data_IF_551621529261
#
_entry.id   IF_551621529261
#
_cell.length_a   1.000
_cell.length_b   1.000
_cell.length_c   1.000
_cell.angle_alpha   90.00
_cell.angle_beta   90.00
_cell.angle_gamma   90.00
#
_symmetry.space_group_name_H-M   'P 1'
#
loop_
_entity.id
_entity.type
_entity.pdbx_description
1 polymer ?
#
# COMPACT_ATOMS: atom_id res chain seq x y z
N UNK A 1 36.88 -23.79 -11.21
CA UNK A 1 35.55 -22.76 -11.90
C UNK A 1 34.77 -22.67 -11.09
N UNK A 2 34.28 -23.26 -9.99
CA UNK A 2 32.99 -23.13 -8.74
C UNK A 2 33.70 -21.90 -8.25
N UNK A 3 34.65 -21.38 -7.84
CA UNK A 3 35.20 -19.59 -7.14
C UNK A 3 34.81 -18.94 -7.96
N UNK A 4 34.02 -19.24 -9.07
CA UNK A 4 33.68 -17.34 -9.37
C UNK A 4 32.20 -17.39 -9.22
N UNK A 5 31.41 -18.54 -8.70
CA UNK A 5 30.01 -18.24 -8.35
C UNK A 5 29.85 -18.24 -7.20
N UNK A 6 28.57 -17.21 -6.41
CA UNK A 6 28.50 -17.21 -5.18
C UNK A 6 27.47 -18.33 -4.90
N UNK A 7 28.07 -18.75 -3.50
CA UNK A 7 27.19 -20.13 -2.68
C UNK A 7 25.57 -19.79 -2.62
N UNK A 8 25.18 -18.31 -2.53
CA UNK A 8 23.93 -17.57 -2.67
C UNK A 8 23.05 -18.05 -3.93
N UNK A 9 24.35 -18.13 -5.19
CA UNK A 9 23.83 -17.98 -6.69
C UNK A 9 23.91 -19.86 -6.80
N UNK A 10 24.35 -20.76 -6.02
CA UNK A 10 24.52 -21.80 -6.67
C UNK A 10 23.10 -22.63 -5.82
N UNK A 11 23.00 -22.34 -4.83
CA UNK A 11 21.87 -22.96 -3.99
C UNK A 11 20.54 -23.11 -4.36
N UNK A 12 20.49 -21.95 -4.35
CA UNK A 12 18.75 -21.82 -4.84
C UNK A 12 18.63 -21.57 -6.35
N UNK A 13 19.72 -21.86 -7.37
CA UNK A 13 19.30 -22.21 -8.80
C UNK A 13 18.54 -22.19 -9.05
N UNK A 14 17.41 -21.48 -10.04
CA UNK A 14 16.60 -21.94 -11.02
C UNK A 14 17.34 -22.90 -12.18
N UNK A 15 16.11 -23.98 -12.61
CA UNK A 15 16.63 -24.76 -13.25
C UNK A 15 17.03 -24.48 -14.39
N UNK A 16 16.53 -23.41 -15.17
CA UNK A 16 17.34 -23.07 -16.40
C UNK A 16 19.03 -22.43 -16.10
N UNK A 17 19.16 -21.73 -14.77
CA UNK A 17 20.39 -21.33 -14.52
C UNK A 17 21.49 -22.49 -14.24
N UNK A 18 20.60 -23.99 -13.80
CA UNK A 18 20.87 -25.02 -13.40
C UNK A 18 22.02 -25.98 -14.59
N UNK A 19 20.99 -25.88 -15.47
CA UNK A 19 21.50 -26.17 -17.09
C UNK A 19 22.73 -25.54 -17.84
N UNK A 20 22.25 -24.18 -17.55
CA UNK A 20 23.07 -23.96 -18.27
C UNK A 20 24.96 -23.72 -17.38
N UNK A 21 24.62 -23.51 -16.09
CA UNK A 21 26.01 -24.12 -15.05
C UNK A 21 26.49 -25.49 -15.56
N UNK A 22 26.00 -26.65 -15.71
CA UNK A 22 26.10 -27.84 -15.99
C UNK A 22 26.82 -27.55 -17.39
N UNK A 23 26.35 -27.25 -18.47
CA UNK A 23 26.89 -27.14 -19.83
C UNK A 23 28.24 -26.34 -19.67
N UNK A 24 28.31 -25.45 -19.27
CA UNK A 24 29.78 -24.59 -18.91
C UNK A 24 30.45 -25.20 -18.35
N UNK A 25 30.02 -26.29 -17.16
CA UNK A 25 31.35 -27.19 -16.73
C UNK A 25 31.73 -28.53 -17.20
N UNK A 26 30.21 -28.85 -18.32
CA UNK A 26 30.73 -29.82 -19.35
C UNK A 26 31.81 -29.22 -20.27
N UNK A 27 31.87 -28.13 -20.65
CA UNK A 27 32.81 -27.22 -21.82
C UNK A 27 34.01 -27.55 -21.04
N UNK A 28 34.29 -26.71 -20.02
CA UNK A 28 35.04 -26.97 -19.52
C UNK A 28 35.70 -28.00 -18.91
N UNK A 29 35.47 -29.05 -18.82
CA UNK A 29 36.20 -30.21 -18.69
C UNK A 29 36.67 -30.88 -19.78
N UNK A 30 35.56 -30.58 -21.21
CA UNK A 30 35.67 -31.37 -22.59
C UNK A 30 37.12 -30.53 -23.12
N UNK A 31 37.40 -29.30 -22.69
CA UNK A 31 38.07 -28.52 -22.94
C UNK A 31 39.67 -29.01 -22.39
N UNK A 32 39.80 -29.86 -21.44
CA UNK A 32 40.79 -30.74 -20.70
C UNK A 32 41.46 -31.77 -21.23
N UNK A 33 40.03 -32.95 -20.94
CA UNK A 33 39.81 -34.15 -21.73
C UNK A 33 40.13 -34.45 -22.82
N UNK A 34 39.46 -33.48 -23.58
CA UNK A 34 39.48 -33.43 -25.44
C UNK A 34 41.45 -33.90 -25.75
N UNK A 35 42.48 -33.29 -25.04
CA UNK A 35 43.89 -34.15 -25.63
C UNK A 35 43.80 -35.73 -24.64
N UNK A 36 43.29 -36.02 -24.00
CA UNK A 36 43.28 -37.32 -23.71
C UNK A 36 42.43 -38.34 -25.04
N UNK A 37 41.63 -37.91 -25.53
CA UNK A 37 40.78 -38.43 -26.80
C UNK A 37 39.32 -39.32 -26.11
N UNK A 38 39.14 -38.21 -24.61
CA UNK A 38 38.14 -38.95 -24.37
C UNK A 38 36.86 -37.25 -24.46
N UNK A 39 35.89 -37.89 -23.71
CA UNK A 39 34.18 -36.84 -23.84
C UNK A 39 33.61 -37.40 -22.66
N UNK A 40 33.43 -36.20 -22.17
CA UNK A 40 32.47 -36.33 -20.89
C UNK A 40 30.88 -36.14 -21.50
N UNK A 41 29.90 -37.36 -21.40
CA UNK A 41 28.63 -37.54 -21.64
C UNK A 41 27.50 -36.66 -21.30
N UNK A 42 28.05 -36.80 -19.73
CA UNK A 42 27.00 -35.71 -18.66
C UNK A 42 27.78 -35.63 -17.63
N UNK A 43 27.11 -33.89 -17.31
CA UNK A 43 27.48 -33.53 -15.77
C UNK A 43 27.28 -33.48 -15.12
N UNK A 44 26.77 -33.61 -13.73
CA UNK A 44 25.70 -33.49 -12.65
C UNK A 44 25.95 -33.09 -11.47
N UNK A 45 25.45 -32.36 -10.79
CA UNK A 45 25.94 -31.23 -9.39
C UNK A 45 25.16 -32.00 -8.33
N UNK A 46 25.79 -33.18 -7.81
CA UNK A 46 25.02 -33.98 -6.38
C UNK A 46 24.64 -32.63 -5.58
N UNK A 47 24.48 -33.53 -4.47
CA UNK A 47 24.65 -32.78 -2.91
C UNK A 47 24.94 -31.99 -2.56
N UNK A 48 25.03 -30.81 -2.51
CA UNK A 48 26.11 -29.81 -1.65
C UNK A 48 25.77 -29.86 -0.68
N UNK A 49 27.14 -30.42 0.36
CA UNK A 49 26.77 -30.57 1.52
C UNK A 49 27.61 -28.89 2.37
N UNK A 50 26.51 -28.63 3.00
CA UNK A 50 27.15 -27.25 3.72
C UNK A 50 27.05 -27.34 5.24
N UNK A 51 28.42 -26.85 5.64
CA UNK A 51 28.52 -26.32 7.09
C UNK A 51 27.47 -25.81 7.96
N UNK A 52 27.35 -26.82 9.24
CA UNK A 52 25.85 -26.19 9.41
C UNK A 52 25.47 -24.77 9.93
N UNK A 53 26.59 -24.48 10.42
CA UNK A 53 26.74 -22.36 10.25
C UNK A 53 26.82 -21.64 9.33
N UNK A 54 27.24 -22.26 8.52
CA UNK A 54 26.49 -21.39 6.75
C UNK A 54 25.19 -21.64 6.53
N UNK A 55 24.51 -23.13 6.80
CA UNK A 55 23.08 -23.35 6.73
C UNK A 55 22.93 -22.44 7.35
N UNK A 56 22.57 -22.81 8.13
CA UNK A 56 21.80 -21.21 9.70
C UNK A 56 22.13 -20.27 8.96
N UNK A 57 22.99 -19.49 8.64
CA UNK A 57 22.90 -18.03 8.56
C UNK A 57 22.25 -17.86 7.06
N UNK A 58 22.35 -18.83 6.02
CA UNK A 58 21.22 -18.68 4.73
C UNK A 58 19.91 -18.90 5.25
N UNK A 59 19.47 -19.86 5.92
CA UNK A 59 18.33 -19.61 6.90
C UNK A 59 17.81 -18.38 6.92
N UNK A 60 18.39 -18.19 8.16
CA UNK A 60 18.43 -16.56 9.15
C UNK A 60 17.96 -15.69 8.15
N UNK A 61 18.81 -15.32 6.97
CA UNK A 61 18.61 -14.27 5.79
C UNK A 61 17.40 -14.14 5.06
N UNK A 62 17.22 -15.64 4.65
CA UNK A 62 16.45 -16.00 4.18
C UNK A 62 14.60 -15.98 4.65
N UNK A 63 14.62 -16.00 5.82
CA UNK A 63 13.44 -15.43 6.83
C UNK A 63 13.49 -14.33 7.20
N UNK A 64 14.55 -13.88 7.13
CA UNK A 64 14.43 -11.97 7.51
C UNK A 64 14.21 -11.47 5.92
N UNK A 65 14.03 -11.47 5.09
CA UNK A 65 13.81 -11.41 3.55
C UNK A 65 12.69 -11.44 3.62
N UNK A 66 11.73 -12.53 3.98
CA UNK A 66 10.61 -13.17 3.39
C UNK A 66 9.89 -12.21 4.50
N UNK A 67 10.39 -12.01 5.98
CA UNK A 67 9.77 -11.20 7.17
C UNK A 67 9.85 -9.41 6.13
N UNK A 68 10.37 -8.99 5.69
CA UNK A 68 10.53 -7.28 4.77
C UNK A 68 9.60 -7.72 3.89
N UNK A 69 9.82 -8.55 3.12
CA UNK A 69 8.94 -8.72 2.22
C UNK A 69 7.21 -8.43 2.64
N UNK A 70 6.96 -9.29 3.39
CA UNK A 70 5.16 -9.17 4.17
C UNK A 70 5.35 -7.90 4.73
N UNK A 71 5.98 -7.74 5.39
CA UNK A 71 5.84 -6.01 6.16
C UNK A 71 5.46 -4.73 5.08
N UNK A 72 6.83 -5.10 3.75
CA UNK A 72 6.24 -4.01 2.26
C UNK A 72 4.75 -4.61 1.99
N UNK A 73 4.43 -6.00 1.78
CA UNK A 73 2.95 -5.89 0.93
C UNK A 73 1.72 -5.30 2.20
N UNK A 74 2.41 -5.51 3.29
CA UNK A 74 1.24 -5.14 4.45
C UNK A 74 1.05 -3.96 4.40
N UNK A 75 2.09 -2.69 4.34
CA UNK A 75 2.05 -1.42 4.98
C UNK A 75 1.59 -0.72 3.36
N UNK A 76 1.47 -1.73 1.75
CA UNK A 76 0.97 -1.32 0.51
C UNK A 76 -0.62 -1.86 1.13
N UNK A 77 -0.58 -2.48 1.47
CA UNK A 77 -2.18 -2.89 1.53
C UNK A 77 -3.05 -2.05 2.62
N UNK A 78 -2.13 -1.62 3.92
CA UNK A 78 -2.73 -0.36 4.19
C UNK A 78 -3.15 0.88 3.94
N UNK A 79 -1.98 1.37 2.56
CA UNK A 79 -1.72 2.59 1.92
C UNK A 79 -3.38 2.59 1.23
N UNK A 80 -3.68 1.55 0.82
CA UNK A 80 -4.41 1.32 -0.44
C UNK A 80 -6.00 1.43 0.23
N UNK A 81 -6.05 0.82 1.39
CA UNK A 81 -7.21 1.22 2.09
C UNK A 81 -7.64 2.06 2.68
N UNK A 82 -6.13 2.86 3.00
CA UNK A 82 -6.77 4.42 3.51
C UNK A 82 -6.78 5.31 2.51
N UNK A 83 -6.15 5.36 1.29
CA UNK A 83 -6.82 5.77 0.53
C UNK A 83 -8.17 5.77 -0.54
N UNK A 84 -8.83 4.67 -0.03
CA UNK A 84 -10.05 4.23 -0.46
C UNK A 84 -10.86 4.92 0.08
N UNK A 85 -11.17 4.88 1.44
CA UNK A 85 -11.89 5.24 2.70
C UNK A 85 -11.52 6.89 2.27
N UNK A 86 -10.46 6.73 1.97
CA UNK A 86 -10.68 8.93 2.06
C UNK A 86 -11.07 9.60 1.11
N UNK A 87 -11.21 8.57 -0.22
CA UNK A 87 -11.70 8.60 -1.52
C UNK A 87 -13.58 8.82 -0.99
N UNK A 88 -13.73 7.36 -0.37
CA UNK A 88 -15.26 7.86 -0.07
C UNK A 88 -15.77 8.27 0.65
N UNK A 89 -15.16 8.88 1.54
CA UNK A 89 -15.11 9.95 2.73
C UNK A 89 -15.56 11.49 1.56
N UNK A 90 -14.90 11.54 0.98
CA UNK A 90 -14.80 12.55 -0.03
C UNK A 90 -16.12 12.54 -0.74
N UNK A 91 -16.46 11.36 -1.31
CA UNK A 91 -17.23 11.45 -2.74
C UNK A 91 -19.21 11.13 -1.66
N UNK A 92 -18.62 10.69 0.08
CA UNK A 92 -19.59 11.11 0.56
C UNK A 92 -20.17 12.29 0.79
N UNK A 93 -19.37 12.94 1.17
CA UNK A 93 -19.76 14.54 1.86
C UNK A 93 -20.23 15.52 0.05
N UNK A 94 -19.74 15.33 -0.79
CA UNK A 94 -19.86 15.79 -2.53
C UNK A 94 -21.42 15.32 -2.23
N UNK A 95 -21.92 14.36 -2.47
CA UNK A 95 -23.33 13.37 -2.50
C UNK A 95 -23.92 14.58 -1.19
N UNK A 96 -23.58 14.18 -0.17
CA UNK A 96 -24.57 14.95 0.76
C UNK A 96 -24.62 16.81 0.32
N UNK A 97 -23.84 16.96 -0.19
CA UNK A 97 -23.52 18.83 -0.77
C UNK A 97 -24.78 18.78 -1.55
N UNK A 98 -24.36 17.84 -2.66
CA UNK A 98 -25.43 17.84 -4.12
C UNK A 98 -27.26 17.87 -3.57
N UNK A 99 -27.17 16.70 -2.44
CA UNK A 99 -28.92 16.68 -1.73
C UNK A 99 -29.21 17.55 -1.36
N UNK A 100 -28.55 18.07 -0.26
CA UNK A 100 -28.48 19.56 0.27
C UNK A 100 -29.20 21.14 -0.50
N UNK A 101 -28.37 20.70 -1.52
CA UNK A 101 -28.60 21.81 -2.50
C UNK A 101 -30.19 21.72 -3.46
N UNK A 102 -29.85 20.12 -3.47
CA UNK A 102 -31.69 19.99 -4.37
C UNK A 102 -32.67 19.99 -3.03
N UNK A 103 -32.94 19.78 -2.14
CA UNK A 103 -33.30 20.25 -0.99
C UNK A 103 -33.99 21.39 -0.96
N UNK A 104 -32.73 22.15 -0.57
CA UNK A 104 -32.73 23.75 -0.48
C UNK A 104 -33.65 24.84 -1.97
N UNK A 105 -33.62 23.97 -2.68
CA UNK A 105 -34.66 24.14 -4.28
C UNK A 105 -36.00 24.44 -4.28
N UNK A 106 -36.51 23.35 -3.19
CA UNK A 106 -37.46 22.69 -3.02
C UNK A 106 -38.60 23.67 -1.97
N UNK A 107 -38.24 23.80 -0.85
CA UNK A 107 -38.27 24.47 0.10
C UNK A 107 -37.02 25.12 1.08
N UNK A 108 -36.12 25.57 1.29
CA UNK A 108 -35.41 26.14 1.90
C UNK A 108 -35.62 26.25 3.77
N UNK A 109 -35.25 25.32 4.17
CA UNK A 109 -35.48 25.46 5.76
C UNK A 109 -33.70 26.19 6.31
N UNK A 110 -34.43 26.85 7.49
CA UNK A 110 -32.65 27.52 8.10
C UNK A 110 -31.31 26.59 8.39
N UNK A 111 -32.33 25.45 8.54
CA UNK A 111 -31.52 23.81 8.90
C UNK A 111 -30.96 24.08 8.09
N UNK A 112 -31.33 23.76 6.80
CA UNK A 112 -30.25 23.37 5.66
C UNK A 112 -29.33 24.25 5.12
N UNK A 113 -29.24 25.72 5.28
CA UNK A 113 -28.72 26.45 5.00
C UNK A 113 -27.40 26.37 6.32
N UNK A 114 -27.45 26.00 7.44
CA UNK A 114 -26.58 25.82 8.07
C UNK A 114 -25.81 24.35 7.85
N UNK A 115 -26.50 23.22 7.53
CA UNK A 115 -25.97 21.95 6.97
C UNK A 115 -24.69 22.22 5.48
N UNK A 116 -25.60 23.10 4.78
CA UNK A 116 -24.73 23.15 3.37
C UNK A 116 -23.12 24.15 4.18
N UNK A 117 -23.22 25.53 4.74
CA UNK A 117 -22.46 25.87 5.42
C UNK A 117 -21.16 24.93 6.18
N UNK A 118 -21.99 24.04 7.07
CA UNK A 118 -20.94 22.91 7.53
C UNK A 118 -19.99 21.93 6.54
N UNK A 119 -20.48 21.78 5.43
CA UNK A 119 -20.54 20.73 4.22
C UNK A 119 -19.18 21.68 3.81
N UNK A 120 -19.63 22.46 3.20
CA UNK A 120 -18.34 23.68 2.28
C UNK A 120 -16.70 23.57 3.44
N UNK A 121 -17.28 23.46 4.86
CA UNK A 121 -16.36 23.88 5.74
C UNK A 121 -15.69 22.48 5.77
N UNK A 122 -16.46 21.73 5.70
CA UNK A 122 -15.47 20.34 5.70
C UNK A 122 -14.80 19.84 4.49
N UNK A 123 -15.36 21.03 3.10
CA UNK A 123 -14.92 20.43 2.31
C UNK A 123 -13.83 21.34 2.09
N UNK A 124 -13.50 22.19 2.60
CA UNK A 124 -12.24 23.08 2.63
C UNK A 124 -11.83 22.72 3.12
N UNK A 125 -11.63 22.08 4.48
CA UNK A 125 -10.40 21.35 5.61
C UNK A 125 -10.01 19.83 4.23
N UNK A 126 -10.79 19.62 4.10
CA UNK A 126 -10.72 18.43 3.11
C UNK A 126 -9.37 18.76 1.84
N UNK A 127 -9.64 19.83 1.40
CA UNK A 127 -9.06 20.31 0.42
C UNK A 127 -7.49 21.19 0.65
N UNK A 128 -7.23 20.95 2.13
CA UNK A 128 -6.01 21.69 2.50
C UNK A 128 -6.16 23.12 2.44
N UNK A 129 -6.99 23.92 1.88
CA UNK A 129 -7.72 25.37 1.41
C UNK A 129 -7.00 26.11 2.96
N UNK A 130 -5.99 26.80 3.33
CA UNK A 130 -6.94 27.82 5.11
C UNK A 130 -8.00 28.23 4.81
N UNK A 131 -8.58 27.95 5.37
CA UNK A 131 -10.41 28.98 5.97
C UNK A 131 -9.30 29.92 6.79
N UNK A 132 -9.53 31.25 6.34
CA UNK A 132 -9.73 32.18 7.07
C UNK A 132 -10.58 32.32 8.07
N UNK A 133 -9.99 31.88 9.65
CA UNK A 133 -11.00 32.08 10.69
C UNK A 133 -11.99 30.76 10.94
N UNK A 134 -11.64 29.64 11.26
CA UNK A 134 -11.90 28.21 11.38
C UNK A 134 -12.72 28.35 12.38
N UNK A 135 -12.46 29.45 13.84
CA UNK A 135 -13.58 29.45 15.14
C UNK A 135 -14.68 30.24 15.08
N UNK A 136 -14.23 31.46 14.12
CA UNK A 136 -15.91 32.32 13.99
C UNK A 136 -16.67 31.87 13.55
N UNK A 137 -16.48 30.94 12.20
CA UNK A 137 -17.64 30.43 11.23
C UNK A 137 -18.44 29.29 12.06
N UNK A 138 -17.34 28.14 13.24
CA UNK A 138 -17.97 27.00 13.76
C UNK A 138 -18.94 28.26 14.73
N UNK A 139 -18.61 28.79 15.58
CA UNK A 139 -19.12 29.39 16.48
C UNK A 139 -20.61 30.12 16.12
N UNK A 140 -20.07 30.68 14.65
CA UNK A 140 -21.41 31.83 14.18
C UNK A 140 -22.73 30.58 13.67
N UNK A 141 -22.51 29.22 13.29
CA UNK A 141 -23.30 28.06 13.14
C UNK A 141 -24.07 27.09 14.10
N UNK A 142 -23.21 27.68 15.10
CA UNK A 142 -23.53 26.89 16.21
C UNK A 142 -24.90 28.15 17.29
N UNK A 143 -24.81 29.56 17.00
CA UNK A 143 -24.95 30.72 17.65
C UNK A 143 -26.44 30.35 16.89
N UNK A 144 -26.14 30.11 15.42
CA UNK A 144 -27.58 30.29 14.67
C UNK A 144 -28.52 29.22 14.60
N UNK A 145 -28.07 27.59 15.21
CA UNK A 145 -28.73 26.80 15.39
C UNK A 145 -29.10 26.98 16.80
N UNK A 146 -28.90 27.71 17.90
CA UNK A 146 -29.13 27.65 18.88
C UNK A 146 -30.30 28.69 19.01
N UNK A 147 -30.35 29.79 18.28
CA UNK A 147 -31.95 30.71 17.82
C UNK A 147 -32.64 30.61 16.97
N UNK A 148 -32.23 29.11 15.97
CA UNK A 148 -33.19 28.42 15.65
C UNK A 148 -34.15 27.31 16.38
N UNK A 149 -33.70 27.10 17.59
CA UNK A 149 -34.39 26.24 18.80
C UNK A 149 -34.86 26.77 19.62
N UNK A 150 -34.41 28.47 19.70
CA UNK A 150 -35.44 29.02 20.64
C UNK A 150 -36.59 29.80 20.07
N UNK A 151 -36.52 30.11 18.57
CA UNK A 151 -37.28 30.28 18.05
C UNK A 151 -38.95 29.39 17.66
N UNK A 152 -38.55 28.31 17.86
CA UNK A 152 -38.92 26.95 17.38
C UNK A 152 -39.97 26.64 18.65
N UNK A 153 -39.37 27.29 20.33
CA UNK A 153 -40.02 27.13 21.37
C UNK A 153 -41.09 28.10 21.84
N UNK A 154 -40.46 29.04 21.09
CA UNK A 154 -41.74 30.21 21.36
C UNK A 154 -42.72 30.23 20.44
N UNK A 155 -42.72 29.95 19.37
CA UNK A 155 -43.80 29.20 18.73
C UNK A 155 -44.57 28.34 19.32
N UNK A 156 -44.74 27.84 19.94
CA UNK A 156 -45.21 26.18 20.36
C UNK A 156 -45.92 26.52 22.04
N UNK A 157 -46.35 27.66 22.83
CA UNK A 157 -46.39 28.65 23.64
C UNK A 157 -47.80 29.72 23.38
N UNK A 158 -47.94 29.86 21.79
CA UNK A 158 -49.26 30.58 21.64
C UNK A 158 -49.92 29.44 20.67
#
# INVERSE_FOLDING_TARGET
MIGRYKLEEIIPMADTRRAEFKQALKDGINQVIKRLGLEASVVDIGRIKLPDETRKQLLDRWNADWESRAKLARADTDNFVYTQEARARVQAIIAMAQGLHKSLQRNPTPQDIIALRYIEYLEHRLAGIPVADDQQEVDTLMQLQALGTLKKSRSFME
#
